data_IF_939431171766
#
_entry.id   IF_939431171766
#
_cell.length_a   1.000
_cell.length_b   1.000
_cell.length_c   1.000
_cell.angle_alpha   90.00
_cell.angle_beta   90.00
_cell.angle_gamma   90.00
#
_symmetry.space_group_name_H-M   'P 1'
#
loop_
_entity.id
_entity.type
_entity.pdbx_description
1 polymer ?
#
# COMPACT_ATOMS: atom_id res chain seq x y z
N UNK A 1 25.03 -39.10 -6.43
CA UNK A 1 23.36 -38.66 -7.12
C UNK A 1 22.43 -38.11 -6.90
N UNK A 2 22.29 -37.01 -7.70
CA UNK A 2 21.15 -35.96 -6.28
C UNK A 2 19.87 -36.47 -6.26
N UNK A 3 19.93 -36.22 -4.61
CA UNK A 3 18.90 -36.87 -3.92
C UNK A 3 17.76 -36.00 -4.19
N UNK A 4 16.58 -36.64 -4.25
CA UNK A 4 14.97 -36.13 -4.14
C UNK A 4 15.49 -34.46 -3.74
N UNK A 5 15.75 -34.31 -2.17
CA UNK A 5 15.46 -33.06 -1.97
C UNK A 5 16.27 -32.05 -2.35
N UNK A 6 17.99 -32.65 -3.31
CA UNK A 6 18.92 -31.74 -3.97
C UNK A 6 18.12 -31.11 -5.07
N UNK A 7 17.18 -32.15 -5.57
CA UNK A 7 16.48 -32.18 -7.09
C UNK A 7 15.28 -30.72 -6.83
N UNK A 8 14.83 -31.33 -5.47
CA UNK A 8 13.60 -29.89 -5.15
C UNK A 8 14.41 -28.92 -4.76
N UNK A 9 15.31 -28.52 -4.07
CA UNK A 9 16.01 -27.16 -3.80
C UNK A 9 16.47 -26.84 -4.54
N UNK A 10 17.34 -27.69 -5.98
CA UNK A 10 17.30 -26.80 -7.10
C UNK A 10 16.62 -26.43 -8.30
N UNK A 11 15.53 -27.40 -8.18
CA UNK A 11 14.00 -26.40 -8.94
C UNK A 11 13.19 -25.00 -8.05
N UNK A 12 13.50 -25.30 -6.72
CA UNK A 12 13.01 -24.41 -6.10
C UNK A 12 13.92 -22.84 -6.41
N UNK A 13 15.28 -23.09 -6.30
CA UNK A 13 16.35 -22.28 -6.30
C UNK A 13 16.28 -21.72 -8.37
N UNK A 14 16.18 -22.53 -9.61
CA UNK A 14 15.61 -22.20 -10.32
C UNK A 14 14.43 -21.28 -10.79
N UNK A 15 13.10 -21.62 -9.91
CA UNK A 15 12.04 -20.98 -9.82
C UNK A 15 12.11 -19.59 -9.15
N UNK A 16 12.99 -19.50 -8.02
CA UNK A 16 13.13 -18.30 -7.18
C UNK A 16 14.27 -17.21 -7.92
N UNK A 17 15.12 -18.30 -9.00
CA UNK A 17 15.83 -17.37 -9.72
C UNK A 17 15.68 -16.04 -10.54
N UNK A 18 14.36 -16.52 -11.16
CA UNK A 18 13.73 -15.24 -12.71
C UNK A 18 12.67 -14.21 -11.63
N UNK A 19 12.75 -14.46 -10.55
CA UNK A 19 12.33 -13.20 -9.43
C UNK A 19 13.58 -12.36 -8.75
N UNK A 20 14.68 -13.35 -9.19
CA UNK A 20 15.97 -12.71 -8.81
C UNK A 20 16.33 -11.40 -9.82
N UNK A 21 15.08 -11.24 -10.92
CA UNK A 21 15.46 -10.26 -12.43
C UNK A 21 15.66 -9.04 -12.04
N UNK A 22 17.37 -9.12 -11.73
CA UNK A 22 17.76 -7.55 -11.38
C UNK A 22 17.28 -7.04 -9.72
N UNK A 23 19.01 -6.76 -8.89
CA UNK A 23 18.17 -6.06 -7.88
C UNK A 23 17.35 -4.38 -8.24
N UNK A 24 16.42 -4.90 -8.39
CA UNK A 24 15.57 -3.41 -8.16
C UNK A 24 15.83 -3.16 -6.51
N UNK A 25 16.79 -2.40 -6.69
CA UNK A 25 17.70 -1.45 -5.64
C UNK A 25 15.76 -0.98 -4.85
N UNK A 26 15.57 -1.71 -4.01
CA UNK A 26 14.03 -1.22 -3.57
C UNK A 26 14.12 0.04 -3.26
N UNK A 27 13.82 1.38 -3.94
CA UNK A 27 13.94 2.59 -3.50
C UNK A 27 12.95 2.42 -2.14
N UNK A 28 13.94 3.68 -1.23
CA UNK A 28 12.81 3.94 0.05
C UNK A 28 11.41 3.94 -0.70
N UNK A 29 11.22 4.71 -0.97
CA UNK A 29 9.89 4.98 -1.94
C UNK A 29 9.12 3.82 -1.76
N UNK A 30 9.95 3.17 -3.00
CA UNK A 30 8.92 1.81 -3.54
C UNK A 30 8.71 0.81 -2.75
N UNK A 31 9.73 0.73 -1.43
CA UNK A 31 9.90 -0.46 -0.33
C UNK A 31 7.90 0.40 1.00
N UNK A 32 7.94 1.67 1.10
CA UNK A 32 7.51 2.61 1.95
C UNK A 32 6.02 2.13 0.95
N UNK A 33 5.75 2.69 -0.24
CA UNK A 33 4.26 1.86 -0.67
C UNK A 33 4.03 0.73 -1.00
N UNK A 34 4.83 -0.38 -0.79
CA UNK A 34 4.55 -1.91 -0.61
C UNK A 34 4.09 -1.43 0.82
N UNK A 35 4.79 -2.15 1.57
CA UNK A 35 4.50 -1.82 3.24
C UNK A 35 2.97 -0.58 3.44
N UNK A 36 2.66 0.29 2.57
CA UNK A 36 1.24 0.94 2.95
C UNK A 36 0.33 0.32 2.30
N UNK A 37 0.62 -0.48 1.40
CA UNK A 37 -0.60 -1.45 0.20
C UNK A 37 -0.82 -2.32 1.40
N UNK A 38 0.21 -3.18 1.94
CA UNK A 38 -0.13 -4.71 2.91
C UNK A 38 -0.50 -4.39 4.10
N UNK A 39 -0.40 -2.88 4.72
CA UNK A 39 -1.01 -2.46 5.91
C UNK A 39 -2.64 -2.03 5.56
N UNK A 40 -2.97 -1.65 4.56
CA UNK A 40 -4.01 -0.70 4.39
C UNK A 40 -5.12 -2.29 3.40
N UNK A 41 -4.25 -3.36 3.06
CA UNK A 41 -4.85 -4.85 2.72
C UNK A 41 -5.78 -5.23 3.97
N UNK A 42 -4.50 -5.73 4.43
CA UNK A 42 -4.57 -6.02 6.04
C UNK A 42 -6.03 -5.17 7.13
N UNK A 43 -5.66 -4.25 6.97
CA UNK A 43 -7.16 -3.59 7.55
C UNK A 43 -7.83 -3.70 6.82
N UNK A 44 -8.16 -3.93 5.51
CA UNK A 44 -9.52 -4.23 5.08
C UNK A 44 -9.65 -5.54 5.42
N UNK A 45 -9.21 -6.53 5.18
CA UNK A 45 -9.17 -7.97 5.75
C UNK A 45 -9.88 -7.79 6.90
N UNK A 46 -9.27 -7.35 7.93
CA UNK A 46 -9.62 -7.33 9.26
C UNK A 46 -11.05 -6.97 9.42
N UNK A 47 -11.15 -5.74 8.64
CA UNK A 47 -12.83 -5.09 8.39
C UNK A 47 -13.63 -6.43 8.24
N UNK A 48 -13.24 -7.02 7.07
CA UNK A 48 -13.76 -8.16 6.41
C UNK A 48 -14.38 -9.22 6.92
N UNK A 49 -13.30 -9.56 7.90
CA UNK A 49 -13.29 -10.78 8.73
C UNK A 49 -14.23 -10.62 9.96
N UNK A 50 -13.95 -9.63 10.49
CA UNK A 50 -15.64 -8.82 11.65
C UNK A 50 -16.64 -8.60 10.84
N UNK A 51 -16.91 -9.03 9.70
CA UNK A 51 -18.36 -8.86 9.36
C UNK A 51 -18.65 -10.26 8.40
N UNK A 52 -18.13 -11.23 7.77
CA UNK A 52 -18.19 -12.33 6.85
C UNK A 52 -17.80 -13.43 8.38
N UNK A 53 -16.99 -13.47 8.81
CA UNK A 53 -16.42 -14.40 10.20
C UNK A 53 -16.84 -14.50 11.21
N UNK A 54 -17.09 -13.28 12.05
CA UNK A 54 -17.77 -13.38 13.00
C UNK A 54 -18.98 -12.44 12.93
N UNK A 55 -19.54 -11.76 11.70
CA UNK A 55 -21.32 -10.93 11.70
C UNK A 55 -20.88 -10.51 12.81
N UNK A 56 -22.16 -9.72 12.77
CA UNK A 56 -22.52 -8.29 14.32
C UNK A 56 -22.93 -8.86 15.38
N UNK A 57 -22.59 -10.15 15.49
CA UNK A 57 -23.44 -10.60 16.69
C UNK A 57 -22.80 -12.36 17.52
N UNK A 58 -21.73 -12.47 16.83
CA UNK A 58 -21.13 -13.54 17.21
C UNK A 58 -20.19 -12.87 18.49
N UNK A 59 -19.29 -13.46 19.50
CA UNK A 59 -18.41 -14.26 20.25
C UNK A 59 -17.04 -13.79 19.18
N UNK A 60 -16.32 -12.76 19.66
CA UNK A 60 -15.19 -12.70 18.96
C UNK A 60 -13.49 -12.94 19.90
N UNK A 61 -12.97 -13.43 19.33
CA UNK A 61 -12.07 -14.32 19.87
C UNK A 61 -11.15 -13.15 20.82
N UNK A 62 -11.08 -13.78 22.41
CA UNK A 62 -10.48 -12.62 23.06
C UNK A 62 -8.96 -11.85 22.50
N UNK A 63 -8.36 -11.94 21.75
CA UNK A 63 -7.18 -11.52 20.96
C UNK A 63 -7.68 -10.23 19.85
N UNK A 64 -8.67 -10.35 19.39
CA UNK A 64 -9.52 -9.99 18.45
C UNK A 64 -9.30 -8.02 18.71
N UNK A 65 -9.44 -7.66 19.44
CA UNK A 65 -9.54 -6.33 19.58
C UNK A 65 -8.12 -5.77 19.87
N UNK A 66 -7.08 -6.46 20.42
CA UNK A 66 -5.83 -6.21 20.29
C UNK A 66 -5.03 -6.49 18.74
N UNK A 67 -5.84 -7.72 18.09
CA UNK A 67 -5.03 -7.84 16.99
C UNK A 67 -5.95 -6.38 15.91
N UNK A 68 -6.70 -6.27 16.13
CA UNK A 68 -7.33 -4.76 15.05
C UNK A 68 -6.15 -3.73 15.24
N UNK A 69 -6.39 -3.33 16.77
CA UNK A 69 -5.69 -2.44 17.12
C UNK A 69 -3.79 -2.68 16.44
N UNK A 70 -3.38 -3.69 16.94
CA UNK A 70 -2.18 -3.66 15.60
C UNK A 70 -2.56 -3.31 14.35
N UNK A 71 -3.50 -3.65 13.99
CA UNK A 71 -3.16 -3.67 12.34
C UNK A 71 -3.86 -2.27 12.14
N UNK A 72 -4.31 -1.22 12.88
CA UNK A 72 -4.55 -0.42 12.88
C UNK A 72 -3.64 0.64 13.18
N UNK A 73 -2.42 0.17 14.17
CA UNK A 73 -1.23 1.15 14.40
C UNK A 73 -0.44 0.66 13.36
N UNK A 74 0.06 -0.60 12.39
CA UNK A 74 1.03 -0.55 11.64
C UNK A 74 0.25 -0.26 10.20
N UNK A 75 -0.87 0.47 10.05
CA UNK A 75 -1.15 0.98 8.83
C UNK A 75 -0.82 2.30 8.89
N UNK A 76 -0.92 2.95 10.11
CA UNK A 76 -1.19 4.43 10.78
C UNK A 76 1.00 4.47 10.58
N UNK A 77 1.58 3.55 10.77
CA UNK A 77 2.82 3.64 11.21
C UNK A 77 3.55 3.60 9.26
N UNK A 78 3.13 2.61 8.55
CA UNK A 78 3.52 2.89 7.64
C UNK A 78 2.93 3.75 6.77
N UNK A 79 2.17 4.58 6.69
CA UNK A 79 1.27 6.07 5.92
C UNK A 79 2.32 6.90 6.89
N UNK A 80 2.22 6.89 7.63
CA UNK A 80 3.33 8.04 8.22
C UNK A 80 5.34 7.96 7.60
N UNK A 81 5.63 7.11 7.64
CA UNK A 81 6.60 6.44 6.79
C UNK A 81 6.52 6.97 5.09
N UNK A 82 5.66 6.32 4.48
CA UNK A 82 5.66 7.04 3.28
C UNK A 82 5.57 8.43 2.81
N UNK A 83 4.76 8.72 4.30
CA UNK A 83 3.98 10.64 4.19
C UNK A 83 5.35 11.31 4.26
N UNK A 84 6.75 10.68 5.27
CA UNK A 84 7.79 11.17 5.57
C UNK A 84 8.55 11.43 4.48
N UNK A 85 8.76 10.71 3.38
CA UNK A 85 9.34 10.50 1.96
C UNK A 85 8.75 11.75 1.46
N UNK A 86 9.79 12.29 0.24
CA UNK A 86 9.70 13.14 -0.96
C UNK A 86 10.20 12.27 -2.13
N UNK A 87 9.14 12.68 -3.02
CA UNK A 87 9.57 11.68 -4.26
C UNK A 87 10.62 12.62 -5.48
N UNK A 88 11.65 12.19 -5.41
CA UNK A 88 12.32 13.17 -5.93
C UNK A 88 13.17 12.77 -7.33
N UNK A 89 11.82 11.88 -8.38
CA UNK A 89 11.92 11.09 -9.44
C UNK A 89 10.29 11.58 -9.73
N UNK A 90 10.48 10.79 -11.18
CA UNK A 90 9.16 10.78 -11.88
C UNK A 90 8.57 10.35 -11.72
N UNK A 91 9.36 8.64 -11.66
CA UNK A 91 8.75 7.43 -11.51
C UNK A 91 8.11 7.66 -9.97
N UNK A 92 8.36 7.89 -8.71
CA UNK A 92 8.34 7.84 -7.23
C UNK A 92 7.04 9.09 -7.72
N UNK A 93 6.86 10.40 -8.13
CA UNK A 93 5.85 10.83 -7.82
C UNK A 93 4.33 10.33 -8.55
N UNK A 94 4.56 9.28 -9.75
CA UNK A 94 3.86 8.48 -10.59
C UNK A 94 3.56 7.37 -9.51
N UNK A 95 4.46 6.99 -9.09
CA UNK A 95 3.51 5.90 -8.08
C UNK A 95 3.27 6.03 -6.79
N UNK A 96 3.19 7.26 -6.01
CA UNK A 96 2.76 7.92 -5.10
C UNK A 96 1.26 8.34 -5.38
N UNK A 97 1.25 9.09 -6.77
CA UNK A 97 -0.08 9.20 -7.30
C UNK A 97 -0.75 8.14 -7.22
N UNK A 98 -0.47 7.31 -8.14
CA UNK A 98 -1.18 5.94 -8.78
C UNK A 98 -1.71 5.23 -7.15
N UNK A 99 -0.81 5.33 -6.12
CA UNK A 99 -0.94 4.53 -4.62
C UNK A 99 -1.89 5.43 -4.31
N UNK A 100 -2.51 6.71 -4.41
CA UNK A 100 -3.63 7.15 -3.57
C UNK A 100 -4.77 7.11 -4.50
N UNK A 101 -4.70 7.47 -5.99
CA UNK A 101 -5.64 6.75 -6.71
C UNK A 101 -6.40 5.38 -6.62
N UNK A 102 -5.40 4.36 -6.35
CA UNK A 102 -6.06 3.16 -5.89
C UNK A 102 -6.49 3.03 -4.60
N UNK A 103 -6.20 3.81 -3.47
CA UNK A 103 -6.96 3.88 -2.76
C UNK A 103 -8.36 4.67 -2.72
N UNK A 104 -8.52 5.61 -3.36
CA UNK A 104 -9.71 6.50 -3.41
C UNK A 104 -10.38 5.22 -4.37
N UNK A 105 -10.18 4.59 -5.30
CA UNK A 105 -11.21 3.74 -6.46
C UNK A 105 -11.92 2.88 -5.18
N UNK A 106 -10.47 2.25 -4.57
CA UNK A 106 -10.89 0.89 -3.28
C UNK A 106 -11.98 0.92 -2.67
N UNK A 107 -12.26 2.39 -2.08
CA UNK A 107 -12.98 2.95 -1.11
C UNK A 107 -14.19 3.51 -1.74
N UNK A 108 -13.96 4.17 -2.49
CA UNK A 108 -15.57 4.74 -3.82
C UNK A 108 -15.97 5.76 -2.80
N UNK A 109 -15.13 6.65 -1.80
CA UNK A 109 -15.58 7.55 -1.23
C UNK A 109 -14.91 9.17 -1.30
N UNK A 110 -15.51 10.43 -2.00
CA UNK A 110 -15.37 11.18 -2.78
C UNK A 110 -14.16 11.88 -1.90
N UNK A 111 -14.51 11.51 -0.02
CA UNK A 111 -13.48 12.18 1.26
C UNK A 111 -12.06 11.78 0.79
N UNK A 112 -12.00 10.69 0.44
CA UNK A 112 -10.68 9.65 0.32
C UNK A 112 -10.06 10.76 -0.48
N UNK A 113 -10.59 10.51 -1.83
CA UNK A 113 -10.20 10.98 -3.18
C UNK A 113 -9.74 12.63 -2.50
N UNK A 114 -10.36 13.34 -1.94
CA UNK A 114 -10.67 14.97 -1.34
C UNK A 114 -8.91 15.03 -0.51
N UNK A 115 -9.32 13.70 0.79
CA UNK A 115 -7.93 14.30 1.23
C UNK A 115 -6.77 13.55 0.71
N UNK A 116 -7.10 12.45 0.14
CA UNK A 116 -5.20 12.03 -1.13
C UNK A 116 -5.07 13.51 -2.03
N UNK A 117 -5.87 14.05 -2.52
CA UNK A 117 -5.37 15.61 -3.15
C UNK A 117 -4.76 16.64 -2.35
N UNK A 118 -5.06 16.31 -1.45
CA UNK A 118 -4.58 17.54 -0.15
C UNK A 118 -3.55 17.21 0.42
N UNK A 119 -3.04 15.80 0.31
CA UNK A 119 -2.06 15.38 0.86
C UNK A 119 -0.92 15.85 -0.44
N UNK A 120 -1.04 14.81 -1.41
CA UNK A 120 -0.16 15.47 -2.76
C UNK A 120 0.11 16.80 -2.93
N UNK A 121 -0.74 17.03 -2.75
CA UNK A 121 -0.30 19.15 -3.04
C UNK A 121 0.57 19.41 -1.70
N UNK A 122 0.57 19.12 -0.26
CA UNK A 122 1.72 19.19 0.31
C UNK A 122 2.95 18.19 0.19
N UNK A 123 2.85 17.18 -0.27
CA UNK A 123 4.21 16.52 -0.79
C UNK A 123 4.95 17.14 -1.83
N UNK A 124 4.43 17.63 -3.01
CA UNK A 124 4.74 18.02 -3.97
C UNK A 124 5.12 19.91 -4.03
N UNK A 125 4.44 19.76 -3.17
CA UNK A 125 5.19 21.49 -2.25
C UNK A 125 6.35 21.40 -1.34
N UNK A 126 7.18 20.08 -1.26
CA UNK A 126 8.68 20.40 -0.37
C UNK A 126 9.54 20.56 -1.68
N UNK A 127 10.68 21.60 -0.64
CA UNK A 127 11.82 21.44 -1.51
C UNK A 127 12.62 19.88 -2.20
N UNK A 128 12.94 19.91 -3.45
CA UNK A 128 13.18 18.61 -4.08
C UNK A 128 12.28 17.85 -4.08
N UNK A 129 11.10 18.38 -4.55
CA UNK A 129 10.06 17.32 -4.72
C UNK A 129 10.17 17.35 -6.60
N UNK A 130 9.48 16.12 -7.20
CA UNK A 130 10.13 16.06 -9.01
C UNK A 130 8.66 16.71 -8.92
N UNK A 131 8.12 17.18 -10.28
CA UNK A 131 6.72 17.61 -10.88
C UNK A 131 5.88 17.07 -10.52
N UNK A 132 4.65 17.48 -9.87
CA UNK A 132 3.45 16.72 -9.86
C UNK A 132 3.12 16.43 -11.35
N UNK A 133 2.83 14.56 -11.44
CA UNK A 133 2.08 14.18 -12.35
C UNK A 133 0.62 14.41 -12.40
N UNK A 134 0.12 14.46 -13.74
CA UNK A 134 -1.42 14.64 -14.09
C UNK A 134 -1.90 13.42 -13.17
N UNK A 135 -3.07 14.18 -12.48
CA UNK A 135 -3.97 13.66 -11.61
C UNK A 135 -4.95 12.76 -12.65
N UNK A 136 -5.00 11.14 -11.74
CA UNK A 136 -5.74 10.14 -12.28
C UNK A 136 -7.06 10.61 -12.22
N UNK A 137 -8.15 10.16 -12.67
CA UNK A 137 -9.91 9.86 -12.95
C UNK A 137 -10.22 9.73 -11.75
N UNK A 138 -9.39 9.56 -10.84
CA UNK A 138 -10.32 9.10 -9.49
C UNK A 138 -9.71 9.64 -8.39
N UNK A 139 -8.96 10.65 -8.93
CA UNK A 139 -8.40 11.65 -8.00
C UNK A 139 -8.83 13.36 -8.38
N UNK A 140 -9.42 13.29 -9.76
CA UNK A 140 -10.45 15.08 -10.06
C UNK A 140 -11.56 14.82 -9.30
N UNK A 141 -11.25 16.66 -8.98
CA UNK A 141 -12.88 16.89 -8.57
C UNK A 141 -14.43 16.31 -9.33
N UNK A 142 -14.92 16.35 -8.61
CA UNK A 142 -16.16 16.11 -9.61
C UNK A 142 -16.52 17.45 -9.71
N UNK A 143 -17.77 17.39 -11.12
CA UNK A 143 -17.65 18.55 -12.32
C UNK A 143 -18.47 19.38 -10.82
N UNK A 144 -18.68 20.69 -11.17
CA UNK A 144 -19.16 21.82 -10.56
C UNK A 144 -20.66 21.13 -10.73
N UNK A 145 -21.43 21.23 -9.89
CA UNK A 145 -23.08 21.24 -9.90
C UNK A 145 -23.81 22.52 -10.11
#
# INVERSE_FOLDING_TARGET
MPTRRTAIATALAMIAAPALGTPYVLTPFAAAIRRARLADAAHRQAGRDSLAVFGPAMPRPAYWRAYRFGVMAERYSARRALHALTPTTAAEADALVAYFAERAEITGNPETARAARRRLRKVFARPGAAPAPALPPALKPPAPA
#
